data_IF_579404548744
#
_entry.id   IF_579404548744
#
_cell.length_a   1.000
_cell.length_b   1.000
_cell.length_c   1.000
_cell.angle_alpha   90.00
_cell.angle_beta   90.00
_cell.angle_gamma   90.00
#
_symmetry.space_group_name_H-M   'P 1'
#
loop_
_entity.id
_entity.type
_entity.pdbx_description
1 polymer ?
#
# COMPACT_ATOMS: atom_id res chain seq x y z
N UNK A 1 -3.36 -31.91 -2.49
CA UNK A 1 -3.35 -31.87 -3.91
C UNK A 1 -1.96 -30.80 -4.09
N UNK A 2 -0.80 -31.77 -4.92
CA UNK A 2 0.33 -30.48 -5.38
C UNK A 2 0.29 -30.22 -6.59
N UNK A 3 -0.58 -30.05 -6.74
CA UNK A 3 -1.52 -28.95 -8.34
C UNK A 3 -0.44 -27.65 -8.28
N UNK A 4 0.54 -27.53 -9.10
CA UNK A 4 0.94 -26.30 -9.67
C UNK A 4 0.00 -25.41 -10.03
N UNK A 5 -0.30 -23.77 -9.42
CA UNK A 5 -0.79 -22.25 -9.68
C UNK A 5 -0.11 -22.15 -10.57
N UNK A 6 -0.82 -21.62 -11.59
CA UNK A 6 -0.54 -20.38 -12.51
C UNK A 6 -1.20 -19.30 -12.45
N UNK A 7 -0.61 -18.33 -12.07
CA UNK A 7 -1.39 -16.92 -11.95
C UNK A 7 -1.47 -15.84 -12.99
N UNK A 8 -2.71 -15.74 -13.49
CA UNK A 8 -2.30 -14.75 -15.07
C UNK A 8 -2.86 -13.18 -14.80
N UNK A 9 -2.48 -12.39 -14.06
CA UNK A 9 -3.29 -11.19 -13.61
C UNK A 9 -3.81 -10.21 -14.53
N UNK A 10 -5.05 -9.81 -14.62
CA UNK A 10 -5.49 -8.91 -15.57
C UNK A 10 -5.87 -7.43 -15.18
N UNK A 11 -5.29 -7.12 -14.02
CA UNK A 11 -4.80 -5.93 -13.37
C UNK A 11 -3.09 -6.05 -12.96
N UNK A 12 -2.89 -4.62 -12.46
CA UNK A 12 -1.88 -4.55 -12.22
C UNK A 12 -2.24 -3.41 -10.73
N UNK A 13 -2.71 -3.88 -9.76
CA UNK A 13 -3.13 -3.03 -8.47
C UNK A 13 -2.56 -3.63 -7.58
N UNK A 14 -1.92 -4.67 -7.47
CA UNK A 14 -1.25 -5.20 -6.09
C UNK A 14 -0.26 -6.59 -6.02
N UNK A 15 0.45 -6.97 -5.52
CA UNK A 15 1.85 -7.35 -5.65
C UNK A 15 1.14 -9.53 -5.23
N UNK A 16 -0.58 -9.35 -5.26
CA UNK A 16 -1.17 -10.24 -4.71
C UNK A 16 -1.02 -12.14 -5.98
N UNK A 17 -0.46 -11.66 -7.45
CA UNK A 17 -0.54 -12.68 -8.13
C UNK A 17 0.93 -13.60 -7.87
N UNK A 18 1.94 -13.32 -7.48
CA UNK A 18 3.35 -14.02 -6.89
C UNK A 18 3.22 -14.15 -5.53
N UNK A 19 2.71 -14.05 -4.74
CA UNK A 19 2.60 -14.27 -3.25
C UNK A 19 2.00 -15.39 -2.84
N UNK A 20 2.18 -15.80 -1.45
CA UNK A 20 1.60 -17.10 -0.73
C UNK A 20 0.11 -16.41 0.18
N UNK A 21 -0.74 -15.78 -0.37
CA UNK A 21 -1.50 -15.41 0.58
C UNK A 21 -2.27 -14.87 -0.59
N UNK A 22 -4.04 -15.02 0.07
CA UNK A 22 -4.98 -14.96 -0.02
C UNK A 22 -5.82 -13.72 0.37
N UNK A 23 -6.39 -12.82 0.55
CA UNK A 23 -7.37 -11.72 1.01
C UNK A 23 -8.76 -12.78 0.91
N UNK A 24 -9.31 -13.02 2.06
CA UNK A 24 -10.65 -13.68 2.44
C UNK A 24 -11.47 -12.95 2.59
N UNK A 25 -12.80 -12.62 1.55
CA UNK A 25 -14.06 -11.29 2.46
C UNK A 25 -14.82 -12.96 2.61
N UNK A 26 -16.20 -12.69 3.25
CA UNK A 26 -17.37 -13.09 3.39
C UNK A 26 -18.05 -12.45 2.41
N UNK A 27 -19.20 -13.81 2.31
CA UNK A 27 -20.72 -13.33 0.75
C UNK A 27 -21.50 -11.60 1.25
N UNK A 28 -21.10 -11.47 2.26
CA UNK A 28 -21.80 -9.87 2.36
C UNK A 28 -20.83 -8.74 2.40
N UNK A 29 -19.85 -9.03 2.32
CA UNK A 29 -18.32 -8.14 1.43
C UNK A 29 -17.67 -8.18 2.42
N UNK A 30 -17.67 -7.59 3.77
CA UNK A 30 -16.36 -7.85 4.50
C UNK A 30 -15.33 -8.60 4.55
N UNK A 31 -14.25 -8.20 5.30
CA UNK A 31 -13.13 -9.27 5.23
C UNK A 31 -13.28 -9.75 6.60
N UNK A 32 -12.81 -11.52 6.11
CA UNK A 32 -12.99 -12.90 7.15
C UNK A 32 -11.81 -12.71 7.68
N UNK A 33 -10.70 -13.22 6.75
CA UNK A 33 -9.39 -13.73 7.38
C UNK A 33 -8.12 -13.52 5.94
N UNK A 34 -6.88 -14.09 6.88
CA UNK A 34 -5.94 -14.07 5.75
C UNK A 34 -5.81 -15.77 5.72
N UNK A 35 -5.62 -16.08 4.17
CA UNK A 35 -5.21 -17.11 4.05
C UNK A 35 -3.79 -17.83 3.38
N UNK A 36 -3.37 -18.57 4.33
CA UNK A 36 -1.53 -18.32 3.77
C UNK A 36 -1.64 -19.77 2.96
N UNK A 37 -0.62 -20.09 2.17
CA UNK A 37 -0.34 -21.08 1.47
C UNK A 37 1.50 -21.38 1.91
N UNK A 38 1.61 -22.75 1.99
CA UNK A 38 3.27 -22.87 2.08
C UNK A 38 3.82 -22.83 0.50
N UNK A 39 3.49 -22.21 -0.66
CA UNK A 39 4.60 -21.79 -1.85
C UNK A 39 3.31 -20.73 -2.50
N UNK A 40 4.37 -20.05 -3.07
CA UNK A 40 3.28 -18.84 -4.21
C UNK A 40 2.89 -20.04 -5.45
N UNK A 41 2.59 -18.96 -5.96
CA UNK A 41 2.22 -19.79 -8.05
C UNK A 41 3.83 -19.74 -8.01
N UNK A 42 3.62 -20.96 -8.64
CA UNK A 42 4.42 -21.38 -9.25
C UNK A 42 5.03 -20.98 -10.81
N UNK A 43 4.32 -20.63 -11.54
CA UNK A 43 4.39 -19.29 -12.44
C UNK A 43 3.63 -18.15 -12.50
N UNK A 44 3.80 -17.04 -12.59
CA UNK A 44 3.04 -15.75 -12.79
C UNK A 44 2.82 -15.12 -14.08
N UNK A 45 2.38 -15.05 -15.43
CA UNK A 45 2.43 -14.67 -16.74
C UNK A 45 1.58 -13.26 -16.73
N UNK A 46 2.39 -12.25 -16.32
CA UNK A 46 1.40 -10.87 -16.86
C UNK A 46 1.74 -10.51 -18.28
N UNK A 47 0.24 -10.45 -19.11
CA UNK A 47 -0.01 -10.04 -19.94
C UNK A 47 0.16 -8.44 -20.46
N UNK A 48 1.16 -7.42 -20.70
CA UNK A 48 0.73 -6.18 -20.09
C UNK A 48 0.25 -5.48 -21.14
N UNK A 49 -0.59 -5.62 -22.84
CA UNK A 49 -1.57 -5.16 -23.34
C UNK A 49 -2.79 -5.58 -22.68
N UNK A 50 -3.20 -6.56 -21.94
CA UNK A 50 -4.18 -7.13 -21.02
C UNK A 50 -3.85 -6.32 -19.86
N UNK A 51 -2.96 -5.56 -19.58
CA UNK A 51 -3.05 -4.75 -18.25
C UNK A 51 -3.50 -3.41 -18.76
N UNK A 52 -2.57 -3.12 -19.67
CA UNK A 52 -3.05 -1.73 -20.35
C UNK A 52 -4.61 -1.49 -20.58
N UNK A 53 -5.14 -2.43 -21.29
CA UNK A 53 -6.75 -1.96 -21.45
C UNK A 53 -7.49 -2.21 -20.01
N UNK A 54 -6.65 -2.46 -19.15
CA UNK A 54 -7.65 -2.17 -17.70
C UNK A 54 -8.31 -0.90 -17.34
N UNK A 55 -9.52 -0.41 -16.70
CA UNK A 55 -9.39 0.98 -16.14
C UNK A 55 -8.20 1.53 -15.43
N UNK A 56 -7.86 2.60 -15.73
CA UNK A 56 -6.75 3.11 -15.38
C UNK A 56 -6.31 3.52 -13.90
N UNK A 57 -7.42 4.09 -12.98
CA UNK A 57 -8.09 3.91 -12.01
C UNK A 57 -7.12 2.62 -11.23
N UNK A 58 -7.20 1.52 -11.57
CA UNK A 58 -6.73 0.08 -11.31
C UNK A 58 -5.16 0.02 -11.26
N UNK A 59 -5.11 0.86 -11.83
CA UNK A 59 -3.03 0.66 -12.23
C UNK A 59 -2.78 1.92 -10.99
N UNK A 60 -3.61 3.12 -10.97
CA UNK A 60 -3.24 4.09 -10.44
C UNK A 60 -3.23 4.02 -9.05
N UNK A 61 -4.10 3.04 -8.22
CA UNK A 61 -4.30 2.75 -7.26
C UNK A 61 -2.86 1.40 -6.69
N UNK A 62 -2.66 0.58 -7.58
CA UNK A 62 -1.68 0.04 -7.33
C UNK A 62 -0.32 0.41 -7.42
N UNK A 63 -0.71 1.85 -7.93
CA UNK A 63 0.95 2.58 -7.75
C UNK A 63 1.11 3.18 -6.11
N UNK A 64 0.14 3.73 -6.05
CA UNK A 64 -0.33 3.68 -4.39
C UNK A 64 0.07 3.05 -3.39
N UNK A 65 -0.64 1.78 -2.96
CA UNK A 65 -0.19 1.16 -2.20
C UNK A 65 1.33 0.47 -2.73
N UNK A 66 1.70 0.24 -3.73
CA UNK A 66 3.44 -0.29 -3.75
C UNK A 66 4.28 0.52 -3.06
N UNK A 67 3.74 2.14 -3.29
CA UNK A 67 4.53 3.52 -2.56
C UNK A 67 5.08 2.98 -1.31
N UNK A 68 4.00 2.67 -0.49
CA UNK A 68 3.18 2.51 1.37
C UNK A 68 4.80 0.98 1.29
N UNK A 69 4.89 0.36 0.44
CA UNK A 69 5.30 -0.83 0.66
C UNK A 69 6.70 -0.24 1.30
N UNK A 70 7.65 0.68 0.18
CA UNK A 70 8.78 1.21 0.87
C UNK A 70 8.66 1.76 2.24
N UNK A 71 7.46 2.99 2.24
CA UNK A 71 7.38 3.33 3.98
C UNK A 71 7.67 2.44 4.99
N UNK A 72 6.50 1.98 5.01
CA UNK A 72 6.20 1.30 6.02
C UNK A 72 6.90 -0.13 6.10
N UNK A 73 7.62 -0.58 5.18
CA UNK A 73 9.10 -1.46 5.92
C UNK A 73 10.15 -0.97 6.03
N UNK A 74 10.20 0.43 5.76
CA UNK A 74 11.66 0.96 6.84
C UNK A 74 11.36 1.32 7.62
N UNK A 75 9.79 2.08 8.31
CA UNK A 75 9.18 2.22 9.20
C UNK A 75 9.50 1.29 10.40
N UNK A 76 8.47 0.00 10.06
CA UNK A 76 8.60 -0.80 10.88
C UNK A 76 9.74 -1.35 11.49
N UNK A 77 11.06 -1.55 10.45
CA UNK A 77 12.50 -2.34 10.51
C UNK A 77 13.23 -1.15 11.71
N UNK A 78 12.79 -0.38 12.03
CA UNK A 78 13.25 0.43 12.99
C UNK A 78 12.89 0.60 14.32
N UNK A 79 11.68 -0.39 14.36
CA UNK A 79 11.33 -1.20 15.70
C UNK A 79 12.26 -2.35 16.19
N UNK A 80 13.41 -3.11 15.22
CA UNK A 80 14.11 -3.71 15.88
C UNK A 80 15.81 -3.00 16.03
N UNK A 81 16.11 -1.70 15.94
CA UNK A 81 17.14 -1.10 16.11
C UNK A 81 17.34 -0.83 17.68
N UNK A 82 16.25 -1.17 18.13
CA UNK A 82 15.76 -0.65 20.14
C UNK A 82 16.43 -2.33 20.57
N UNK A 83 16.72 -3.58 19.66
CA UNK A 83 16.81 -4.45 20.71
C UNK A 83 16.97 -6.22 20.02
N UNK A 84 16.67 -5.94 18.94
CA UNK A 84 17.22 -7.17 17.93
C UNK A 84 17.45 -7.20 16.63
N UNK A 85 18.38 -7.56 16.22
CA UNK A 85 18.80 -7.54 14.68
C UNK A 85 17.53 -8.21 13.93
N UNK A 86 17.24 -7.63 12.65
CA UNK A 86 16.63 -8.22 11.30
C UNK A 86 17.58 -9.29 11.04
N UNK A 87 16.63 -10.20 11.30
CA UNK A 87 16.36 -11.83 10.16
C UNK A 87 17.17 -11.55 8.95
N UNK A 88 18.36 -12.04 8.73
CA UNK A 88 19.16 -12.09 7.31
C UNK A 88 17.68 -11.99 5.83
N UNK A 89 16.56 -12.67 5.91
CA UNK A 89 15.63 -12.69 4.47
C UNK A 89 15.18 -11.03 4.94
N UNK A 90 14.63 -11.00 5.88
CA UNK A 90 13.40 -9.43 6.72
C UNK A 90 14.72 -8.69 5.61
N UNK A 91 15.93 -8.13 6.21
CA UNK A 91 16.92 -7.11 5.96
C UNK A 91 17.03 -7.33 4.14
N UNK A 92 16.70 -8.36 3.84
CA UNK A 92 17.18 -8.69 1.98
C UNK A 92 15.41 -7.78 2.02
N UNK A 93 14.36 -8.45 2.44
CA UNK A 93 13.20 -7.50 1.98
C UNK A 93 12.99 -5.99 2.28
N UNK A 94 13.19 -5.54 3.32
CA UNK A 94 13.23 -4.50 3.68
C UNK A 94 14.26 -3.38 2.53
N UNK A 95 15.58 -3.64 2.46
CA UNK A 95 16.38 -3.53 1.15
C UNK A 95 16.15 -3.48 -0.14
N UNK A 96 15.54 -4.34 -0.35
CA UNK A 96 14.33 -4.29 -1.89
C UNK A 96 13.19 -3.65 -1.94
N UNK A 97 12.77 -3.16 -0.48
CA UNK A 97 11.48 -2.19 -0.78
C UNK A 97 11.78 -1.00 -1.93
N UNK A 98 12.98 -0.84 -2.01
CA UNK A 98 13.10 0.74 -2.62
C UNK A 98 12.95 0.48 -3.74
N UNK A 99 13.01 -0.71 -4.59
CA UNK A 99 12.52 -0.63 -5.99
C UNK A 99 10.93 -0.85 -6.08
N UNK A 100 10.41 -0.87 -4.85
CA UNK A 100 9.16 -0.67 -4.84
C UNK A 100 8.35 1.00 -4.83
N UNK A 101 9.47 2.01 -4.71
CA UNK A 101 9.69 3.50 -4.88
C UNK A 101 9.79 3.92 -5.70
N UNK A 102 11.36 4.19 -5.90
CA UNK A 102 11.99 4.67 -6.96
C UNK A 102 11.95 5.18 -8.19
N UNK A 103 11.17 3.61 -9.04
CA UNK A 103 10.63 3.67 -10.23
C UNK A 103 9.62 4.03 -10.35
N UNK A 104 8.43 3.93 -9.20
CA UNK A 104 7.47 4.45 -9.62
C UNK A 104 7.07 6.33 -9.39
N UNK A 105 8.05 7.02 -8.48
CA UNK A 105 8.15 7.98 -8.46
C UNK A 105 8.98 8.93 -9.90
N UNK A 106 9.39 8.00 -10.51
CA UNK A 106 10.20 8.04 -11.58
C UNK A 106 9.68 8.13 -12.80
N UNK A 107 8.77 7.18 -12.56
CA UNK A 107 8.26 6.30 -14.17
C UNK A 107 6.41 6.47 -14.14
N UNK A 108 5.77 6.96 -12.98
CA UNK A 108 4.67 6.03 -12.23
C UNK A 108 3.59 7.62 -13.36
N UNK A 109 4.17 8.51 -13.64
CA UNK A 109 2.95 9.38 -14.19
C UNK A 109 3.11 9.51 -15.88
N UNK A 110 4.09 8.57 -16.46
CA UNK A 110 4.03 8.19 -17.61
C UNK A 110 3.36 7.31 -18.16
N UNK A 111 4.09 6.08 -16.76
CA UNK A 111 2.85 4.89 -16.87
C UNK A 111 1.49 5.19 -16.77
N UNK A 112 1.05 6.13 -16.10
CA UNK A 112 -0.20 6.23 -15.59
C UNK A 112 -0.83 6.53 -16.88
N UNK A 113 -0.13 7.51 -17.77
CA UNK A 113 -0.45 7.97 -19.45
C UNK A 113 -0.43 7.15 -20.21
N UNK A 114 0.43 6.32 -20.14
CA UNK A 114 0.51 5.09 -21.24
C UNK A 114 -0.90 4.25 -21.00
N UNK A 115 -1.46 3.43 -19.88
CA UNK A 115 -2.23 3.01 -19.35
C UNK A 115 -3.55 3.62 -19.90
N UNK A 116 -3.82 5.17 -19.75
CA UNK A 116 -5.10 5.48 -20.06
C UNK A 116 -5.05 6.17 -21.80
N UNK A 117 -4.01 5.85 -22.53
CA UNK A 117 -4.14 5.70 -23.95
C UNK A 117 -3.95 3.87 -24.38
N UNK A 118 -3.95 2.86 -23.31
CA UNK A 118 -4.37 1.49 -24.06
C UNK A 118 -2.79 0.97 -24.15
N UNK A 119 -1.93 1.81 -23.92
CA UNK A 119 -0.54 1.35 -24.41
C UNK A 119 0.05 0.52 -23.21
N UNK A 120 0.76 -0.36 -23.62
CA UNK A 120 2.09 -1.60 -23.02
C UNK A 120 3.26 -0.32 -23.19
N UNK A 121 3.61 0.57 -22.67
CA UNK A 121 4.64 1.07 -23.25
C UNK A 121 5.87 0.87 -21.67
N UNK A 122 7.07 1.48 -21.89
CA UNK A 122 8.25 0.77 -21.24
C UNK A 122 7.92 1.41 -19.80
N UNK A 123 7.24 2.49 -19.79
CA UNK A 123 7.28 2.74 -18.16
C UNK A 123 6.07 2.30 -17.25
N UNK A 124 4.95 1.60 -17.69
CA UNK A 124 3.84 0.86 -17.65
C UNK A 124 5.15 -0.29 -16.93
N UNK A 125 5.55 -0.93 -18.16
CA UNK A 125 6.14 -2.17 -17.89
C UNK A 125 7.03 -1.89 -16.47
N UNK A 126 7.58 -0.90 -16.49
CA UNK A 126 8.49 -0.54 -14.75
C UNK A 126 7.65 -0.38 -13.80
N UNK A 127 6.63 0.65 -14.01
CA UNK A 127 5.99 0.24 -13.09
C UNK A 127 5.00 -1.02 -12.74
N UNK A 128 4.92 -1.56 -13.48
CA UNK A 128 4.14 -3.30 -13.07
C UNK A 128 5.14 -4.20 -12.93
N UNK A 129 6.55 -3.57 -12.99
CA UNK A 129 7.50 -4.51 -12.28
C UNK A 129 7.26 -4.39 -10.63
N UNK A 130 7.04 -2.75 -10.38
CA UNK A 130 7.49 -2.43 -8.94
C UNK A 130 6.13 -3.49 -8.57
N UNK A 131 5.24 -3.10 -8.76
CA UNK A 131 3.54 -3.40 -8.61
C UNK A 131 3.40 -4.63 -8.19
N UNK A 132 4.04 -5.71 -9.28
CA UNK A 132 3.85 -7.13 -8.95
C UNK A 132 4.95 -7.79 -7.84
N UNK A 133 6.03 -7.79 -9.21
CA UNK A 133 7.13 -8.40 -8.81
C UNK A 133 8.34 -7.91 -7.39
N UNK A 134 8.36 -6.45 -7.39
CA UNK A 134 9.16 -5.42 -6.31
C UNK A 134 8.50 -5.97 -5.09
N UNK A 135 6.59 -5.39 -5.01
CA UNK A 135 6.21 -5.45 -3.84
C UNK A 135 6.00 -7.22 -3.17
N UNK A 136 5.83 -8.01 -4.16
CA UNK A 136 5.54 -9.68 -4.26
C UNK A 136 6.71 -9.83 -3.75
N UNK A 137 8.15 -9.37 -4.12
CA UNK A 137 9.73 -10.30 -3.25
C UNK A 137 9.72 -9.51 -1.79
N UNK A 138 9.70 -7.86 -1.71
CA UNK A 138 9.03 -8.20 -0.55
C UNK A 138 8.49 -8.79 0.53
N UNK A 139 6.99 -9.14 0.08
CA UNK A 139 6.39 -9.48 0.67
C UNK A 139 6.40 -11.28 1.37
N UNK A 140 7.25 -11.64 0.15
CA UNK A 140 7.94 -12.67 0.66
C UNK A 140 9.15 -12.75 1.18
N UNK A 141 9.66 -12.96 0.93
CA UNK A 141 11.27 -12.15 1.80
C UNK A 141 11.17 -11.33 3.23
N UNK A 142 10.67 -10.47 3.75
CA UNK A 142 10.33 -9.75 4.81
C UNK A 142 9.67 -10.85 5.91
N UNK A 143 9.12 -10.64 7.08
CA UNK A 143 8.95 -11.32 7.86
C UNK A 143 7.56 -10.65 8.08
N UNK A 144 6.44 -10.81 8.15
CA UNK A 144 4.99 -10.29 8.11
C UNK A 144 4.94 -8.75 9.34
N UNK A 145 5.70 -8.85 10.26
CA UNK A 145 6.03 -7.52 10.53
C UNK A 145 6.37 -6.19 10.23
N UNK A 146 6.96 -6.53 8.71
CA UNK A 146 7.46 -5.79 8.27
C UNK A 146 7.00 -5.37 6.85
N UNK A 147 5.65 -5.86 6.61
CA UNK A 147 4.95 -5.96 5.28
C UNK A 147 3.81 -4.64 5.15
N UNK A 148 3.49 -4.01 6.63
CA UNK A 148 2.95 -2.92 6.52
C UNK A 148 2.96 -2.69 7.78
N UNK A 149 2.41 -1.19 8.01
CA UNK A 149 2.75 -0.53 9.36
C UNK A 149 1.36 0.64 8.92
N UNK A 150 1.44 1.78 9.41
CA UNK A 150 0.43 3.12 9.70
C UNK A 150 -0.44 3.45 8.61
N UNK A 151 0.29 3.58 7.39
CA UNK A 151 -0.63 3.42 6.32
C UNK A 151 -1.15 2.73 6.07
N UNK A 152 -0.85 1.44 6.13
CA UNK A 152 -2.40 0.22 5.77
C UNK A 152 -3.45 0.38 6.92
N UNK A 153 -2.83 0.80 8.60
CA UNK A 153 -4.09 0.51 9.37
C UNK A 153 -4.96 1.89 9.38
N UNK A 154 -4.01 2.81 8.80
CA UNK A 154 -5.67 4.01 8.57
C UNK A 154 -6.20 3.61 7.50
N UNK A 155 -5.67 3.44 6.17
CA UNK A 155 -6.52 2.36 4.93
C UNK A 155 -8.00 1.66 6.08
N UNK A 156 -7.31 0.85 6.91
CA UNK A 156 -8.65 -0.31 7.23
C UNK A 156 -9.57 0.62 8.33
N UNK A 157 -8.65 1.50 9.01
CA UNK A 157 -9.62 2.64 9.77
C UNK A 157 -10.55 3.31 8.91
N UNK A 158 -10.02 3.96 7.86
CA UNK A 158 -11.11 4.31 7.01
C UNK A 158 -12.10 3.88 6.25
N UNK A 159 -11.89 2.40 5.88
CA UNK A 159 -13.27 1.54 5.58
C UNK A 159 -14.33 1.28 6.30
N UNK A 160 -13.94 2.07 7.78
CA UNK A 160 -15.19 1.99 8.81
C UNK A 160 -16.57 3.22 8.03
N UNK A 161 -15.94 3.99 7.17
CA UNK A 161 -17.01 4.71 6.73
C UNK A 161 -17.37 3.71 5.43
N UNK A 162 -18.65 3.18 5.23
CA UNK A 162 -18.95 2.53 4.30
C UNK A 162 -19.15 2.94 2.97
N UNK A 163 -19.65 4.30 2.93
CA UNK A 163 -19.62 4.91 1.60
C UNK A 163 -17.65 4.61 0.99
N UNK A 164 -16.35 4.48 1.93
CA UNK A 164 -15.21 4.71 1.44
C UNK A 164 -14.77 3.17 1.22
N UNK A 165 -15.86 2.37 2.37
CA UNK A 165 -15.55 0.67 2.11
C UNK A 165 -16.27 0.77 0.75
N UNK A 166 -16.71 0.93 0.32
CA UNK A 166 -17.59 0.66 -1.40
C UNK A 166 -16.98 1.55 -2.20
N UNK A 167 -16.80 2.45 -2.21
CA UNK A 167 -16.10 3.11 -3.50
C UNK A 167 -14.87 3.46 -3.48
N UNK A 168 -14.03 3.54 -2.77
CA UNK A 168 -12.93 3.85 -2.94
C UNK A 168 -11.49 2.63 -3.16
N UNK A 169 -10.40 2.73 -3.81
CA UNK A 169 -9.84 1.91 -4.18
C UNK A 169 -8.59 1.91 -2.98
N UNK A 170 -8.45 0.97 -2.13
CA UNK A 170 -7.64 0.40 -1.49
C UNK A 170 -6.31 1.13 -1.87
N UNK A 171 -5.58 1.18 -2.67
CA UNK A 171 -4.63 1.67 -2.81
C UNK A 171 -4.10 3.12 -2.57
N UNK A 172 -5.56 3.87 -3.18
CA UNK A 172 -5.42 5.01 -2.90
C UNK A 172 -5.77 5.36 -1.69
N UNK A 173 -6.52 4.82 -0.40
CA UNK A 173 -6.63 5.00 0.86
C UNK A 173 -5.29 4.68 1.57
N UNK A 174 -4.11 3.41 1.13
CA UNK A 174 -3.20 3.46 1.23
C UNK A 174 -1.92 4.63 0.82
N UNK A 175 -2.36 4.93 0.08
CA UNK A 175 -1.20 6.37 -0.48
C UNK A 175 -1.74 7.60 0.49
N UNK A 176 -3.09 7.81 1.01
CA UNK A 176 -3.26 8.93 2.19
C UNK A 176 -2.68 8.32 3.38
N UNK A 177 -2.97 7.25 3.54
CA UNK A 177 -1.93 6.39 4.97
C UNK A 177 -0.60 6.75 5.11
N UNK A 178 -0.35 6.74 3.68
CA UNK A 178 1.39 6.68 3.56
C UNK A 178 1.72 8.59 4.11
N UNK A 179 0.85 9.48 3.59
CA UNK A 179 0.95 10.66 3.67
C UNK A 179 1.14 11.17 5.28
N UNK A 180 -0.11 10.24 5.65
CA UNK A 180 0.15 9.92 7.77
C UNK A 180 0.96 10.30 8.24
N UNK A 181 1.53 8.41 8.12
CA UNK A 181 2.47 7.94 8.28
C UNK A 181 3.97 8.73 8.50
N UNK A 182 3.98 9.44 6.96
CA UNK A 182 5.78 10.52 7.15
C UNK A 182 5.25 11.86 8.07
N UNK A 183 3.77 12.23 7.89
CA UNK A 183 3.85 13.54 8.85
C UNK A 183 3.73 13.16 10.15
N UNK A 184 3.86 12.16 10.65
CA UNK A 184 3.59 11.19 11.95
C UNK A 184 4.82 10.72 12.30
N UNK A 185 5.80 10.79 11.37
CA UNK A 185 7.26 10.33 11.35
C UNK A 185 8.19 11.37 11.39
N UNK A 186 7.52 12.53 11.79
CA UNK A 186 8.52 14.10 11.32
C UNK A 186 9.34 14.03 9.68
N UNK A 187 8.72 13.62 8.71
CA UNK A 187 9.32 13.49 7.64
C UNK A 187 8.60 14.58 6.33
N UNK A 188 8.48 15.74 6.68
CA UNK A 188 7.06 16.83 5.93
C UNK A 188 7.64 16.68 4.73
N UNK A 189 8.86 17.19 4.37
CA UNK A 189 9.58 17.28 3.15
C UNK A 189 9.11 16.34 2.04
N UNK A 190 8.99 15.24 2.96
CA UNK A 190 8.72 13.82 2.03
C UNK A 190 7.81 13.75 1.69
N UNK A 191 6.64 13.78 2.76
CA UNK A 191 5.30 14.24 2.99
C UNK A 191 4.93 15.11 1.53
N UNK A 192 5.29 16.25 1.04
CA UNK A 192 4.91 17.30 0.25
C UNK A 192 5.39 16.73 -0.95
N UNK A 193 6.64 15.87 -0.99
CA UNK A 193 7.42 15.49 -2.29
C UNK A 193 6.01 14.26 -2.62
N UNK A 194 5.65 13.59 -1.98
CA UNK A 194 4.95 11.82 -2.10
C UNK A 194 2.96 13.24 -2.04
N UNK A 195 2.93 13.95 -1.76
CA UNK A 195 1.82 14.61 -2.05
C UNK A 195 1.79 15.23 -3.31
N UNK A 196 2.87 15.70 -3.57
CA UNK A 196 2.64 16.88 -5.17
C UNK A 196 2.83 15.24 -6.06
N UNK A 197 3.24 14.37 -5.94
CA UNK A 197 3.00 13.29 -7.29
C UNK A 197 1.84 12.23 -7.16
N UNK A 198 1.20 12.45 -6.02
CA UNK A 198 -0.58 11.49 -5.60
C UNK A 198 -0.91 12.13 -6.43
N UNK A 199 -1.24 13.66 -6.45
CA UNK A 199 -1.79 14.85 -7.22
C UNK A 199 -1.79 14.84 -8.35
N UNK A 200 -0.39 14.28 -9.14
CA UNK A 200 0.15 14.41 -10.59
C UNK A 200 -0.69 13.07 -10.71
N UNK A 201 -1.42 11.98 -10.31
CA UNK A 201 -1.65 10.78 -10.56
C UNK A 201 -3.57 11.35 -10.79
N UNK A 202 -4.05 11.90 -10.02
CA UNK A 202 -5.55 12.48 -9.57
C UNK A 202 -5.73 11.33 -8.37
N UNK A 203 -4.77 10.74 -7.51
CA UNK A 203 -4.94 10.08 -6.61
C UNK A 203 -5.66 11.03 -5.14
N UNK A 204 -6.53 10.52 -4.58
CA UNK A 204 -7.24 11.78 -3.27
C UNK A 204 -5.94 11.37 -2.44
N UNK A 205 -5.12 12.68 -2.04
CA UNK A 205 -4.83 13.17 -0.75
C UNK A 205 -5.16 14.09 0.29
N UNK A 206 -6.75 13.84 0.33
CA UNK A 206 -7.30 14.40 1.27
C UNK A 206 -8.64 13.91 2.01
N UNK A 207 -8.90 14.08 2.80
CA UNK A 207 -10.27 12.90 3.85
C UNK A 207 -11.47 13.91 2.95
N UNK A 208 -11.45 15.32 2.34
CA UNK A 208 -12.50 16.00 1.56
C UNK A 208 -13.06 14.92 0.48
N UNK A 209 -11.55 15.26 -0.53
CA UNK A 209 -11.97 14.20 -1.65
C UNK A 209 -12.51 12.57 -1.43
N UNK A 210 -12.25 11.91 -0.41
CA UNK A 210 -13.02 11.28 -0.06
C UNK A 210 -14.19 11.08 0.68
N UNK A 211 -15.50 12.08 1.21
CA UNK A 211 -16.37 12.73 1.54
C UNK A 211 -16.04 12.11 2.90
N UNK A 212 -15.00 12.19 3.67
CA UNK A 212 -15.10 11.54 5.51
C UNK A 212 -14.92 13.28 6.15
N UNK A 213 -15.59 13.32 7.07
CA UNK A 213 -15.29 14.64 8.09
C UNK A 213 -13.71 14.54 8.63
N UNK A 214 -13.22 16.05 8.74
CA UNK A 214 -11.98 15.99 9.51
C UNK A 214 -12.53 16.35 10.61
N UNK A 215 -13.40 15.41 11.56
CA UNK A 215 -13.97 15.60 13.24
C UNK A 215 -13.29 14.19 14.03
N UNK A 216 -12.75 14.33 14.97
CA UNK A 216 -12.08 13.94 16.34
C UNK A 216 -13.17 12.68 16.08
N UNK A 217 -14.36 13.27 16.45
CA UNK A 217 -15.44 12.63 16.77
C UNK A 217 -16.14 10.99 15.79
N UNK A 218 -16.15 11.95 14.90
CA UNK A 218 -16.28 10.71 13.60
C UNK A 218 -15.65 10.03 12.74
N UNK A 219 -14.10 10.57 13.14
CA UNK A 219 -12.93 9.41 13.06
C UNK A 219 -12.83 8.68 14.02
N UNK A 220 -13.61 8.42 15.34
CA UNK A 220 -13.25 7.61 16.29
C UNK A 220 -12.96 6.30 15.99
N UNK A 221 -13.50 5.46 15.54
CA UNK A 221 -13.36 3.97 14.91
C UNK A 221 -12.30 4.29 13.94
N UNK A 222 -12.16 4.73 13.28
CA UNK A 222 -10.96 5.04 12.27
C UNK A 222 -9.64 5.01 13.48
N UNK A 223 -9.45 5.87 14.16
CA UNK A 223 -8.41 6.35 15.12
C UNK A 223 -7.88 5.16 15.71
N UNK A 224 -8.66 4.38 16.15
CA UNK A 224 -9.18 2.64 16.70
C UNK A 224 -8.45 2.41 16.01
N UNK A 225 -8.66 1.73 15.13
CA UNK A 225 -7.67 0.69 14.32
C UNK A 225 -6.77 0.95 14.01
N UNK A 226 -6.55 2.38 13.43
CA UNK A 226 -5.27 2.92 12.81
C UNK A 226 -4.53 2.80 14.00
N UNK A 227 -4.46 2.55 15.56
CA UNK A 227 -3.55 2.44 16.80
C UNK A 227 -3.88 1.07 17.26
N UNK A 228 -4.80 0.04 16.96
CA UNK A 228 -5.02 -0.95 17.45
C UNK A 228 -4.69 -2.01 16.42
N UNK A 229 -4.87 -1.69 15.58
CA UNK A 229 -4.87 -3.18 14.34
C UNK A 229 -3.27 -4.11 13.86
N UNK A 230 -3.08 -4.97 13.75
CA UNK A 230 -1.98 -6.14 13.56
C UNK A 230 -0.87 -5.28 13.43
N UNK A 231 -1.03 -4.05 12.29
CA UNK A 231 -0.05 -3.87 11.84
C UNK A 231 0.77 -2.99 12.49
N UNK A 232 0.43 -2.43 13.79
CA UNK A 232 0.66 -1.34 14.77
C UNK A 232 1.21 -1.79 15.47
N UNK A 233 1.59 -3.77 15.80
CA UNK A 233 2.23 -4.34 16.33
C UNK A 233 3.88 -3.84 16.74
N UNK A 234 4.37 -4.61 15.19
CA UNK A 234 5.79 -3.88 15.41
C UNK A 234 6.49 -2.67 14.54
N UNK A 235 6.15 -1.43 15.34
CA UNK A 235 6.16 -0.39 14.88
C UNK A 235 7.42 0.47 16.30
N UNK A 236 8.16 1.66 14.99
CA UNK A 236 9.89 1.77 16.29
C UNK A 236 9.55 2.92 17.78
N UNK A 237 8.29 3.14 17.52
CA UNK A 237 7.67 4.08 18.73
C UNK A 237 6.14 4.03 19.17
N UNK A 238 6.17 3.98 20.22
CA UNK A 238 4.53 3.69 20.36
C UNK A 238 2.92 5.03 19.76
N UNK A 239 2.46 4.56 19.19
CA UNK A 239 1.38 5.66 18.53
C UNK A 239 0.04 5.71 18.94
N UNK A 240 -0.57 6.99 19.40
CA UNK A 240 -1.26 7.51 20.22
C UNK A 240 -2.56 8.18 18.90
N UNK A 241 -4.10 7.66 19.28
CA UNK A 241 -4.75 8.50 17.99
C UNK A 241 -4.59 9.75 18.14
N UNK A 242 -3.96 10.88 19.68
CA UNK A 242 -4.00 12.12 19.09
C UNK A 242 -2.79 12.50 18.08
N UNK A 243 -1.99 11.36 18.03
CA UNK A 243 -0.36 11.44 16.90
C UNK A 243 -1.37 11.09 15.53
N UNK A 244 -2.26 9.99 15.47
CA UNK A 244 -2.66 10.00 14.10
C UNK A 244 -3.79 11.56 13.70
N UNK A 245 -4.63 11.41 14.74
CA UNK A 245 -5.58 12.74 13.90
C UNK A 245 -4.58 13.62 13.95
N UNK A 246 -3.77 14.47 14.62
CA UNK A 246 -2.67 15.82 14.43
C UNK A 246 -1.94 15.36 13.05
N UNK A 247 -1.61 14.67 13.00
CA UNK A 247 -1.14 13.77 11.17
C UNK A 247 -1.99 13.96 9.97
N UNK A 248 -3.40 13.68 10.60
CA UNK A 248 -4.28 13.64 9.57
C UNK A 248 -4.54 15.04 9.46
N UNK A 249 -4.68 16.04 10.82
CA UNK A 249 -4.55 17.79 10.46
C UNK A 249 -3.63 18.22 9.62
N UNK A 250 -2.37 17.51 9.91
CA UNK A 250 -1.32 18.15 8.86
C UNK A 250 -1.20 18.07 7.50
N UNK A 251 -1.56 16.64 7.30
CA UNK A 251 -2.00 16.61 5.86
C UNK A 251 -3.00 17.18 5.11
N UNK A 252 -4.22 17.75 5.46
CA UNK A 252 -5.02 18.37 5.21
C UNK A 252 -4.48 19.66 4.81
N UNK A 253 -3.30 19.87 5.51
CA UNK A 253 -2.97 21.74 5.87
C UNK A 253 -1.43 21.84 4.34
N UNK A 254 -1.42 20.55 4.27
CA UNK A 254 -0.60 20.96 3.16
C UNK A 254 -1.12 21.33 1.97
#
# INVERSE_FOLDING_TARGET
>A
LHIPLVSLPTLVSNCAPITSLSVVYREDGPFDRFLFYDVPPALTLVDLNLAANAPARFFRAGLGDTLAKYLESTFSARGDELGEALDHMSAIGVSLSRTCYDPILKFGREALSEVERHEAGPAMEMCARSVILSAGLVSLMADDRYNCALAHAVCYGLQHFEHVERDALHGDLVAYGALVQLMLDGQEEQARELRRFLVSLGTPVTLAQMNVPLERAALHDALVEATTGPDMEHIPYPITQDMVFDAMCRVEAL
#
